data_IF_540841360924
#
_entry.id   IF_540841360924
#
_cell.length_a   1.000
_cell.length_b   1.000
_cell.length_c   1.000
_cell.angle_alpha   90.00
_cell.angle_beta   90.00
_cell.angle_gamma   90.00
#
_symmetry.space_group_name_H-M   'P 1'
#
loop_
_entity.id
_entity.type
_entity.pdbx_description
1 polymer ?
#
# COMPACT_ATOMS: atom_id res chain seq x y z
N UNK A 1 -15.28 3.44 -4.61
CA UNK A 1 -14.23 2.11 -4.62
C UNK A 1 -14.34 1.18 -3.51
N UNK A 2 -14.35 0.17 -3.45
CA UNK A 2 -14.07 -1.08 -2.30
C UNK A 2 -12.27 -1.33 -2.62
N UNK A 3 -11.56 -0.73 -1.54
CA UNK A 3 -10.05 -1.44 -1.68
C UNK A 3 -10.13 -2.76 -1.13
N UNK A 4 -8.81 -3.86 -1.37
CA UNK A 4 -8.90 -5.04 -0.52
C UNK A 4 -8.56 -4.92 0.66
N UNK A 5 -8.95 -5.48 1.83
CA UNK A 5 -9.26 -5.55 3.14
C UNK A 5 -7.29 -5.62 3.59
N UNK A 6 -7.18 -5.14 4.22
CA UNK A 6 -5.66 -5.20 5.07
C UNK A 6 -5.59 -6.61 5.50
N UNK A 7 -5.25 -7.90 5.76
CA UNK A 7 -4.57 -8.81 6.67
C UNK A 7 -3.86 -8.68 7.66
N UNK A 8 -4.39 -8.32 9.14
CA UNK A 8 -3.81 -8.09 10.04
C UNK A 8 -2.75 -8.98 10.98
N UNK A 9 -2.96 -10.13 11.01
CA UNK A 9 -2.13 -11.46 11.67
C UNK A 9 -0.79 -11.07 10.79
N UNK A 10 -0.37 -12.28 11.53
CA UNK A 10 1.28 -12.32 10.92
C UNK A 10 0.97 -14.13 10.16
N UNK A 11 2.44 -14.19 9.57
CA UNK A 11 2.84 -15.82 8.97
C UNK A 11 2.30 -16.74 10.01
N UNK A 12 2.21 -17.05 10.73
CA UNK A 12 2.75 -18.20 11.77
C UNK A 12 0.93 -18.30 12.20
N UNK A 13 0.37 -17.25 12.47
CA UNK A 13 -1.20 -17.79 12.36
C UNK A 13 -2.06 -17.68 11.41
N UNK A 14 -1.39 -17.45 10.16
CA UNK A 14 -2.25 -17.29 9.34
C UNK A 14 -1.76 -19.45 8.95
N UNK A 15 -0.89 -19.71 9.07
CA UNK A 15 -0.73 -21.18 9.09
C UNK A 15 -1.70 -21.78 9.93
N UNK A 16 -1.65 -21.24 11.15
CA UNK A 16 -2.51 -22.36 12.20
C UNK A 16 -3.74 -22.25 11.83
N UNK A 17 -4.58 -21.40 11.02
CA UNK A 17 -5.87 -21.09 10.89
C UNK A 17 -6.05 -21.04 9.22
N UNK A 18 -4.82 -21.97 9.03
CA UNK A 18 -4.94 -22.47 6.97
C UNK A 18 -5.56 -21.16 6.42
N UNK A 19 -5.43 -19.85 6.80
CA UNK A 19 -5.14 -18.50 5.99
C UNK A 19 -4.19 -17.95 5.23
N UNK A 20 -3.05 -18.75 5.18
CA UNK A 20 -1.96 -18.61 4.34
C UNK A 20 -1.99 -17.59 2.86
N UNK A 21 -3.27 -18.03 2.10
CA UNK A 21 -3.15 -17.46 0.53
C UNK A 21 -3.54 -16.21 1.10
N UNK A 22 -4.66 -15.52 2.21
CA UNK A 22 -5.34 -14.19 2.27
C UNK A 22 -4.26 -13.53 2.75
N UNK A 23 -3.06 -13.93 3.59
CA UNK A 23 -2.00 -13.30 4.27
C UNK A 23 -0.93 -12.75 3.10
N UNK A 24 -0.74 -14.13 2.29
CA UNK A 24 0.21 -13.44 0.63
C UNK A 24 -0.42 -12.73 -0.32
N UNK A 25 -1.62 -12.99 -0.32
CA UNK A 25 -2.29 -11.75 -1.04
C UNK A 25 -2.31 -10.32 -0.65
N UNK A 26 -2.71 -9.90 0.45
CA UNK A 26 -2.82 -8.74 1.12
C UNK A 26 -1.21 -8.40 1.00
N UNK A 27 0.08 -9.25 0.94
CA UNK A 27 1.23 -9.14 1.52
C UNK A 27 1.55 -8.49 0.15
N UNK A 28 1.01 -9.34 -1.22
CA UNK A 28 1.66 -8.67 -2.52
C UNK A 28 0.78 -7.40 -3.00
N UNK A 29 -0.45 -7.03 -2.53
CA UNK A 29 -0.86 -5.95 -2.32
C UNK A 29 0.35 -4.97 -1.39
N UNK A 30 0.18 -5.17 -0.66
CA UNK A 30 1.54 -3.98 0.39
C UNK A 30 2.38 -4.23 -0.56
N UNK A 31 3.16 -5.22 -1.47
CA UNK A 31 3.98 -4.48 -2.13
C UNK A 31 4.30 -3.30 -3.18
N UNK A 32 3.13 -3.92 -3.91
CA UNK A 32 2.55 -3.43 -4.97
C UNK A 32 2.36 -1.23 -4.19
N UNK A 33 1.81 -1.59 -3.43
CA UNK A 33 1.14 0.12 -2.62
C UNK A 33 2.85 0.37 -1.98
N UNK A 34 3.57 0.01 -1.46
CA UNK A 34 4.88 0.62 -1.66
C UNK A 34 5.89 0.78 -2.26
N UNK A 35 5.80 -0.07 -3.94
CA UNK A 35 6.27 0.45 -5.07
C UNK A 35 5.64 1.65 -5.69
N UNK A 36 4.31 1.72 -5.33
CA UNK A 36 3.92 2.97 -5.98
C UNK A 36 3.96 4.37 -5.35
N UNK A 37 4.32 3.77 -3.72
CA UNK A 37 4.65 5.47 -3.01
C UNK A 37 5.82 5.68 -3.64
N UNK A 38 6.81 4.71 -3.75
CA UNK A 38 8.09 5.25 -4.24
C UNK A 38 8.32 5.71 -5.63
N UNK A 39 7.09 5.11 -6.49
CA UNK A 39 7.32 5.99 -7.52
C UNK A 39 6.61 6.87 -7.77
N UNK A 40 5.62 7.39 -6.89
CA UNK A 40 4.60 8.81 -6.97
C UNK A 40 5.61 9.72 -6.22
N UNK A 41 6.36 9.36 -5.47
CA UNK A 41 7.36 10.11 -4.81
C UNK A 41 8.55 10.78 -6.30
N UNK A 42 8.89 9.90 -7.15
CA UNK A 42 9.82 10.15 -7.80
C UNK A 42 9.31 10.65 -8.64
N UNK A 43 8.09 10.51 -9.31
CA UNK A 43 7.52 11.23 -10.13
C UNK A 43 6.61 12.76 -9.67
N UNK A 44 7.13 13.27 -8.34
CA UNK A 44 6.08 14.46 -7.86
C UNK A 44 7.16 15.28 -8.18
N UNK A 45 6.58 15.95 -8.95
CA UNK A 45 7.07 17.46 -9.88
C UNK A 45 8.16 18.70 -8.81
N UNK A 46 9.15 17.98 -8.77
CA UNK A 46 10.20 18.93 -7.71
C UNK A 46 10.19 20.52 -8.15
N UNK A 47 9.30 20.93 -7.76
CA UNK A 47 8.77 22.44 -7.94
C UNK A 47 9.63 23.00 -6.75
N UNK A 48 10.36 24.36 -7.00
CA UNK A 48 11.39 24.95 -5.82
C UNK A 48 11.55 24.52 -4.60
N UNK A 49 12.16 23.29 -5.12
CA UNK A 49 13.11 22.59 -3.86
C UNK A 49 12.23 21.68 -2.78
N UNK A 50 10.89 21.81 -3.58
CA UNK A 50 9.74 20.70 -2.70
C UNK A 50 9.34 19.32 -3.70
N UNK A 51 9.06 18.58 -2.70
CA UNK A 51 8.05 17.74 -3.21
C UNK A 51 6.67 17.77 -3.14
N UNK A 52 5.33 17.18 -4.24
CA UNK A 52 4.27 17.47 -4.02
C UNK A 52 3.85 16.27 -3.32
N UNK A 53 4.10 16.12 -1.98
CA UNK A 53 3.72 14.82 -1.24
C UNK A 53 2.04 14.41 -0.80
N UNK A 54 1.24 15.57 -0.88
CA UNK A 54 0.09 15.39 -0.79
C UNK A 54 -0.52 14.75 -1.90
N UNK A 55 -0.58 15.28 -3.37
CA UNK A 55 -0.79 14.90 -4.33
C UNK A 55 -0.53 13.68 -4.35
N UNK A 56 0.93 13.12 -4.40
CA UNK A 56 1.22 11.93 -4.48
C UNK A 56 0.73 10.60 -3.96
N UNK A 57 0.37 11.02 -1.89
CA UNK A 57 -0.13 10.19 -1.51
C UNK A 57 -1.51 10.11 -1.29
N UNK A 58 -2.08 10.96 -2.07
CA UNK A 58 -3.65 11.29 -2.47
C UNK A 58 -3.46 10.23 -3.72
N UNK A 59 -2.98 9.56 -4.81
CA UNK A 59 -3.34 9.25 -5.57
C UNK A 59 -3.04 7.18 -5.40
N UNK A 60 -2.12 7.36 -4.63
CA UNK A 60 -1.92 5.83 -3.86
C UNK A 60 -3.20 5.46 -2.65
N UNK A 61 -3.30 6.37 -2.13
CA UNK A 61 -4.56 6.37 -0.87
C UNK A 61 -6.01 6.04 -2.17
N UNK A 62 -6.40 6.84 -3.32
CA UNK A 62 -7.21 6.52 -4.27
C UNK A 62 -7.07 5.33 -4.79
N UNK A 63 -6.08 4.72 -4.41
CA UNK A 63 -6.26 2.84 -5.70
C UNK A 63 -5.51 2.19 -4.57
N UNK A 64 -5.08 1.85 -3.74
CA UNK A 64 -4.94 1.12 -2.46
C UNK A 64 -5.80 1.41 -0.89
N UNK A 65 -6.18 2.50 -0.90
CA UNK A 65 -6.99 2.93 0.63
C UNK A 65 -6.01 3.24 1.56
N UNK A 66 -6.43 3.80 2.62
CA UNK A 66 -5.60 4.96 3.57
C UNK A 66 -5.02 3.68 4.65
N UNK A 67 -5.67 2.51 4.42
CA UNK A 67 -5.29 1.34 5.21
C UNK A 67 -3.95 1.01 5.04
N UNK A 68 -3.49 1.11 3.71
CA UNK A 68 -2.27 0.55 3.16
C UNK A 68 -0.70 1.56 3.15
N UNK A 69 -1.70 2.63 3.15
CA UNK A 69 -0.93 3.66 3.02
C UNK A 69 -0.47 4.83 4.84
N UNK A 70 0.08 3.83 5.44
CA UNK A 70 0.34 4.62 6.52
C UNK A 70 2.13 4.46 6.82
#
# INVERSE_FOLDING_TARGET
>A
MEHQPVYKQDADYARQQDELALYRDSNRINGACAQAIEQAIKDSNYALYRYDLDSSAQKVIAEYGAERVV
#
